data_IF_503740006682
#
_entry.id   IF_503740006682
#
_cell.length_a   1.000
_cell.length_b   1.000
_cell.length_c   1.000
_cell.angle_alpha   90.00
_cell.angle_beta   90.00
_cell.angle_gamma   90.00
#
_symmetry.space_group_name_H-M   'P 1'
#
loop_
_entity.id
_entity.type
_entity.pdbx_description
1 polymer ?
#
# COMPACT_ATOMS: atom_id res chain seq x y z
N UNK A 1 -16.97 -31.97 37.94
CA UNK A 1 -17.95 -30.85 37.20
C UNK A 1 -17.76 -29.85 36.76
N UNK A 2 -16.61 -29.20 37.77
CA UNK A 2 -15.97 -27.78 37.51
C UNK A 2 -14.74 -27.90 36.48
N UNK A 3 -13.85 -28.70 36.71
CA UNK A 3 -13.02 -28.76 36.07
C UNK A 3 -12.95 -29.16 34.45
N UNK A 4 -14.18 -29.60 34.23
CA UNK A 4 -14.44 -29.94 32.68
C UNK A 4 -14.77 -29.20 31.93
N UNK A 5 -15.46 -28.20 32.64
CA UNK A 5 -16.38 -27.09 31.90
C UNK A 5 -15.27 -25.89 31.63
N UNK A 6 -13.92 -25.69 32.10
CA UNK A 6 -12.88 -24.94 32.44
C UNK A 6 -11.97 -25.27 31.07
N UNK A 7 -11.91 -26.86 30.84
CA UNK A 7 -11.25 -27.48 29.64
C UNK A 7 -12.18 -27.28 28.06
N UNK A 8 -13.92 -27.20 28.62
CA UNK A 8 -14.05 -26.68 26.97
C UNK A 8 -14.22 -25.25 27.00
N UNK A 9 -14.39 -24.43 28.31
CA UNK A 9 -13.70 -22.94 27.48
C UNK A 9 -12.16 -22.41 26.80
N UNK A 10 -11.19 -23.49 27.30
CA UNK A 10 -10.14 -23.06 26.31
C UNK A 10 -10.18 -23.59 25.46
N UNK A 11 -11.48 -24.67 24.71
CA UNK A 11 -11.00 -25.23 23.59
C UNK A 11 -11.83 -23.96 22.40
N UNK A 12 -12.84 -23.20 22.96
CA UNK A 12 -13.80 -22.46 22.22
C UNK A 12 -12.62 -21.06 21.81
N UNK A 13 -11.49 -21.31 22.25
CA UNK A 13 -10.56 -20.05 22.02
C UNK A 13 -9.39 -20.12 20.67
N UNK A 14 -9.80 -20.95 20.27
CA UNK A 14 -8.70 -21.52 19.55
C UNK A 14 -9.35 -21.69 18.00
N UNK A 15 -10.05 -20.49 18.04
CA UNK A 15 -10.57 -19.98 16.55
C UNK A 15 -8.96 -19.67 15.93
N UNK A 16 -9.01 -20.06 14.37
CA UNK A 16 -7.70 -20.05 14.09
C UNK A 16 -7.81 -18.54 13.73
N UNK A 17 -7.01 -17.49 13.99
CA UNK A 17 -7.21 -16.01 13.32
C UNK A 17 -6.33 -16.92 12.27
N UNK A 18 -7.35 -16.78 10.82
CA UNK A 18 -6.87 -16.68 9.77
C UNK A 18 -6.01 -15.32 9.60
N UNK A 19 -5.19 -15.06 9.68
CA UNK A 19 -4.40 -14.24 8.76
C UNK A 19 -4.72 -14.52 7.69
N UNK A 20 -4.65 -14.07 6.70
CA UNK A 20 -4.66 -14.49 5.41
C UNK A 20 -3.67 -13.84 5.00
N UNK A 21 -2.36 -13.79 5.15
CA UNK A 21 -1.23 -13.71 4.76
C UNK A 21 -1.25 -13.35 3.17
N UNK A 22 -1.51 -12.10 2.90
CA UNK A 22 -1.01 -11.88 1.48
C UNK A 22 -0.40 -12.25 0.92
N UNK A 23 0.10 -12.90 -0.31
CA UNK A 23 0.72 -12.92 -0.94
C UNK A 23 2.11 -11.94 -0.93
N UNK A 24 3.06 -12.44 -1.08
CA UNK A 24 3.75 -11.41 -1.36
C UNK A 24 4.10 -10.19 -3.12
N UNK A 25 4.54 -9.05 -2.53
CA UNK A 25 4.28 -8.47 -3.92
C UNK A 25 5.55 -8.89 -4.95
N UNK A 26 4.27 -9.23 -6.40
CA UNK A 26 5.24 -10.03 -7.35
C UNK A 26 4.71 -11.62 -7.50
N UNK A 27 3.80 -12.08 -6.67
CA UNK A 27 3.07 -13.20 -6.96
C UNK A 27 1.59 -12.83 -7.85
N UNK A 28 1.27 -13.36 -8.48
CA UNK A 28 0.04 -13.39 -9.41
C UNK A 28 -0.13 -13.25 -10.38
N UNK A 29 -1.00 -12.81 -11.07
CA UNK A 29 -1.00 -12.11 -12.56
C UNK A 29 -0.65 -10.96 -12.49
N UNK A 30 0.07 -10.74 -13.32
CA UNK A 30 0.44 -9.29 -13.36
C UNK A 30 -0.62 -8.46 -14.19
N UNK A 31 -0.42 -7.14 -13.79
CA UNK A 31 -1.54 -6.15 -14.50
C UNK A 31 -0.59 -4.98 -15.07
N UNK A 32 -1.04 -5.03 -16.60
CA UNK A 32 0.10 -3.92 -17.14
C UNK A 32 -1.66 -3.10 -17.38
N UNK A 33 -0.94 -1.51 -18.35
CA UNK A 33 -1.63 -0.86 -18.58
C UNK A 33 -2.45 -1.08 -19.80
N UNK A 34 -1.71 -2.33 -20.30
CA UNK A 34 -2.43 -2.68 -21.96
C UNK A 34 -3.68 -3.96 -21.66
N UNK A 35 -3.22 -4.50 -20.19
CA UNK A 35 -4.24 -5.76 -20.07
C UNK A 35 -5.33 -5.29 -19.03
N UNK A 36 -5.14 -4.14 -18.49
CA UNK A 36 -6.23 -3.75 -17.69
C UNK A 36 -5.93 -2.38 -17.20
N UNK A 37 -6.34 -0.97 -18.21
CA UNK A 37 -6.25 0.03 -18.17
C UNK A 37 -6.84 0.49 -16.83
N UNK A 38 -7.62 0.28 -16.46
CA UNK A 38 -8.68 1.03 -15.00
C UNK A 38 -7.29 0.94 -13.75
N UNK A 39 -7.18 0.32 -13.57
CA UNK A 39 -6.22 -0.22 -12.31
C UNK A 39 -4.75 0.38 -12.26
N UNK A 40 -4.39 0.00 -13.69
CA UNK A 40 -3.41 1.22 -13.65
C UNK A 40 -3.35 2.48 -13.82
N UNK A 41 -4.25 2.78 -14.32
CA UNK A 41 -4.78 4.68 -14.70
C UNK A 41 -4.91 4.93 -13.05
N UNK A 42 -5.47 4.25 -12.13
CA UNK A 42 -5.87 4.43 -10.45
C UNK A 42 -4.40 4.71 -9.97
N UNK A 43 -3.41 3.60 -10.06
CA UNK A 43 -2.43 3.98 -9.46
C UNK A 43 -1.58 4.80 -10.17
N UNK A 44 -1.15 5.07 -10.71
CA UNK A 44 -0.78 6.40 -11.65
C UNK A 44 -1.33 7.82 -11.36
N UNK A 45 -2.32 7.93 -11.14
CA UNK A 45 -2.92 9.10 -10.57
C UNK A 45 -3.16 9.37 -8.88
N UNK A 46 -2.75 8.32 -8.45
CA UNK A 46 -2.29 8.45 -7.21
C UNK A 46 -1.27 8.81 -6.75
N UNK A 47 -0.15 7.93 -7.74
CA UNK A 47 1.27 8.27 -7.28
C UNK A 47 2.08 9.39 -8.07
N UNK A 48 0.85 9.82 -8.90
CA UNK A 48 1.35 11.50 -9.33
C UNK A 48 0.64 12.32 -7.95
N UNK A 49 -0.20 12.87 -7.37
CA UNK A 49 -0.74 13.00 -6.44
C UNK A 49 -0.19 12.89 -4.91
N UNK A 50 0.65 11.94 -5.06
CA UNK A 50 1.84 11.93 -3.84
C UNK A 50 3.05 12.49 -4.29
N UNK A 51 3.28 12.12 -5.53
CA UNK A 51 4.74 13.30 -5.85
C UNK A 51 4.37 15.08 -5.96
N UNK A 52 3.65 15.06 -5.98
CA UNK A 52 2.86 16.41 -6.25
C UNK A 52 2.67 16.69 -4.67
N UNK A 53 2.48 16.30 -3.69
CA UNK A 53 2.23 16.18 -2.25
C UNK A 53 4.16 16.52 -1.48
N UNK A 54 4.16 15.23 -1.76
CA UNK A 54 5.90 15.14 -1.53
C UNK A 54 6.56 16.39 -1.79
N UNK A 55 6.51 16.96 -2.97
CA UNK A 55 7.28 18.31 -3.47
C UNK A 55 7.22 19.42 -3.07
N UNK A 56 6.03 19.66 -2.45
CA UNK A 56 4.94 20.77 -2.24
C UNK A 56 5.27 20.83 -0.86
N UNK A 57 5.57 19.93 -0.11
CA UNK A 57 6.24 20.15 1.26
C UNK A 57 7.87 19.80 0.87
N UNK A 58 8.56 20.10 0.25
CA UNK A 58 9.99 20.17 0.19
C UNK A 58 10.89 19.18 0.47
N UNK A 59 10.09 17.45 0.42
CA UNK A 59 10.41 16.01 0.42
C UNK A 59 12.18 15.94 -0.05
N UNK A 60 12.21 16.49 -1.58
CA UNK A 60 13.57 16.33 -1.95
C UNK A 60 14.54 16.73 -1.29
N UNK A 61 14.59 17.40 -0.06
CA UNK A 61 15.65 17.68 0.92
C UNK A 61 16.46 16.34 1.72
N UNK A 62 15.54 15.32 1.20
CA UNK A 62 16.41 13.94 2.00
C UNK A 62 17.21 13.05 0.84
N UNK A 63 18.06 13.97 -0.19
CA UNK A 63 18.75 13.83 -1.18
C UNK A 63 19.54 11.97 -0.77
N UNK A 64 19.34 11.17 -1.59
CA UNK A 64 20.09 9.96 -1.14
C UNK A 64 19.65 9.20 -0.36
N UNK A 65 18.58 9.33 -0.17
CA UNK A 65 17.55 8.18 1.23
C UNK A 65 17.02 7.68 0.17
N UNK A 66 16.26 6.41 0.83
CA UNK A 66 15.00 5.74 0.04
C UNK A 66 13.85 5.61 1.39
N UNK A 67 12.37 5.54 0.99
CA UNK A 67 11.67 4.86 1.97
C UNK A 67 10.35 3.85 1.23
N UNK A 68 10.32 3.41 2.02
CA UNK A 68 9.71 2.25 1.49
C UNK A 68 8.32 2.26 2.95
N UNK A 69 6.87 1.82 2.11
CA UNK A 69 6.06 2.16 2.83
C UNK A 69 4.97 0.81 2.63
N UNK A 70 4.27 -0.04 3.46
CA UNK A 70 3.15 -1.08 3.04
C UNK A 70 1.85 -0.48 3.60
N UNK A 71 0.55 -0.37 3.28
CA UNK A 71 -0.33 -0.41 3.70
C UNK A 71 -1.47 -1.16 2.91
N UNK A 72 -3.18 -1.19 3.42
CA UNK A 72 -4.00 -1.24 2.70
C UNK A 72 -4.75 -0.39 2.45
N UNK A 73 -5.26 -0.38 1.30
CA UNK A 73 -6.36 0.96 0.49
C UNK A 73 -7.47 0.30 0.44
N UNK A 74 -8.51 1.09 0.83
CA UNK A 74 -10.13 0.37 0.59
C UNK A 74 -10.92 0.98 -0.41
N UNK A 75 -12.21 0.24 -0.48
CA UNK A 75 -12.88 0.55 -1.89
C UNK A 75 -13.03 2.18 -1.93
N UNK A 76 -13.26 3.19 -0.56
CA UNK A 76 -13.51 4.21 -0.34
C UNK A 76 -12.19 4.90 -0.40
N UNK A 77 -11.48 4.36 -0.48
CA UNK A 77 -9.93 5.66 -0.05
C UNK A 77 -9.41 5.65 0.96
N UNK A 78 -10.01 4.57 1.65
CA UNK A 78 -9.04 4.79 3.28
C UNK A 78 -7.96 3.74 3.45
N UNK A 79 -6.87 4.55 4.24
CA UNK A 79 -5.76 4.21 4.07
C UNK A 79 -5.72 3.48 5.41
N UNK A 80 -5.35 2.20 5.97
CA UNK A 80 -5.31 1.37 6.53
C UNK A 80 -3.69 0.82 7.31
N UNK A 81 -3.96 0.37 8.41
CA UNK A 81 -2.22 -0.19 8.62
C UNK A 81 -1.36 -0.17 8.40
N UNK A 82 -0.65 1.51 8.16
CA UNK A 82 0.66 2.08 7.30
C UNK A 82 1.72 1.60 7.93
N UNK A 83 2.88 0.93 7.50
CA UNK A 83 3.52 0.04 8.08
C UNK A 83 5.26 0.97 7.24
N UNK A 84 6.43 0.65 7.45
CA UNK A 84 7.28 1.22 6.53
C UNK A 84 8.12 2.37 7.37
N UNK A 85 9.53 2.54 6.30
CA UNK A 85 9.69 4.29 7.53
C UNK A 85 11.07 4.63 6.17
N UNK A 86 11.27 5.82 6.52
CA UNK A 86 12.57 6.43 5.91
C UNK A 86 13.51 6.23 6.29
N UNK A 87 14.31 5.02 5.54
CA UNK A 87 15.62 4.83 6.08
C UNK A 87 16.56 5.55 6.84
N UNK A 88 16.62 4.97 8.55
CA UNK A 88 17.57 6.09 9.31
C UNK A 88 16.85 7.22 9.99
N UNK A 89 15.70 7.52 9.65
CA UNK A 89 15.27 9.08 10.31
C UNK A 89 14.14 8.98 10.60
N UNK A 90 13.53 9.27 12.16
CA UNK A 90 12.50 9.27 12.77
C UNK A 90 11.35 10.36 12.25
N UNK A 91 12.14 11.59 12.15
CA UNK A 91 11.51 12.86 12.16
C UNK A 91 11.36 12.87 10.80
N UNK A 92 11.83 11.93 9.70
CA UNK A 92 11.34 12.04 8.46
C UNK A 92 10.21 11.09 8.16
N UNK A 93 10.71 10.12 8.62
CA UNK A 93 9.50 8.93 8.82
C UNK A 93 8.11 9.40 9.07
N UNK A 94 7.70 10.38 10.16
CA UNK A 94 6.84 10.90 10.33
C UNK A 94 6.33 11.88 9.70
N UNK A 95 6.86 12.62 8.95
CA UNK A 95 6.19 13.54 8.07
C UNK A 95 6.01 12.92 6.45
N UNK A 96 6.90 12.11 6.22
CA UNK A 96 6.02 11.15 5.11
C UNK A 96 4.89 10.60 5.52
N UNK A 97 5.14 9.79 6.13
CA UNK A 97 3.56 8.70 7.01
C UNK A 97 2.65 9.77 6.29
N UNK A 98 2.60 11.34 7.38
CA UNK A 98 1.81 12.17 6.71
C UNK A 98 1.55 12.57 5.65
N UNK A 99 2.28 12.96 5.22
CA UNK A 99 2.06 13.18 3.58
C UNK A 99 1.10 12.02 2.85
N UNK A 100 1.76 11.00 2.73
CA UNK A 100 1.03 9.66 2.80
C UNK A 100 -0.62 9.74 3.27
N UNK A 101 -0.65 10.05 4.35
CA UNK A 101 -1.94 9.72 4.86
C UNK A 101 -2.98 10.77 4.66
N UNK A 102 -2.72 12.19 4.23
CA UNK A 102 -2.92 13.70 3.68
C UNK A 102 -3.51 13.35 2.05
N UNK A 103 -3.18 12.60 1.46
CA UNK A 103 -2.92 12.70 0.04
C UNK A 103 -4.28 11.23 0.24
N UNK A 104 -5.42 11.39 0.18
CA UNK A 104 -6.67 10.69 0.26
C UNK A 104 -6.60 9.94 -1.26
N UNK A 105 -6.62 8.85 -1.14
CA UNK A 105 -7.07 8.31 -2.62
C UNK A 105 -8.41 8.63 -2.93
N UNK A 106 -8.07 8.44 -4.07
CA UNK A 106 -10.34 8.50 -4.80
C UNK A 106 -10.34 7.10 -4.26
N UNK A 107 -11.78 7.00 -4.20
CA UNK A 107 -12.81 5.36 -4.19
C UNK A 107 -12.30 5.04 -5.54
N UNK A 108 -12.10 3.73 -5.00
CA UNK A 108 -12.27 2.41 -6.35
C UNK A 108 -13.28 2.72 -7.27
N UNK A 109 -12.60 2.99 -8.51
CA UNK A 109 -13.16 3.25 -9.85
C UNK A 109 -14.21 2.18 -10.20
N UNK A 110 -15.40 2.44 -10.87
CA UNK A 110 -16.26 1.59 -11.28
C UNK A 110 -15.97 0.78 -12.27
N UNK A 111 -15.71 -0.74 -11.94
CA UNK A 111 -14.65 -1.68 -13.12
C UNK A 111 -13.73 -2.27 -11.75
N UNK A 112 -13.30 -1.83 -10.74
CA UNK A 112 -12.71 -2.10 -9.86
C UNK A 112 -13.36 -3.18 -9.06
N UNK A 113 -13.36 -4.64 -9.39
CA UNK A 113 -14.18 -5.24 -8.31
C UNK A 113 -13.55 -5.81 -6.98
N UNK A 114 -12.99 -4.97 -6.62
CA UNK A 114 -12.13 -5.86 -4.89
C UNK A 114 -12.57 -4.88 -3.94
N UNK A 115 -12.74 -5.22 -2.64
CA UNK A 115 -12.75 -4.13 -1.36
C UNK A 115 -11.47 -3.71 -1.11
N UNK A 116 -10.42 -4.17 -0.95
CA UNK A 116 -9.46 -4.01 -0.51
C UNK A 116 -7.84 -4.08 -1.79
N UNK A 117 -7.28 -3.58 -1.20
CA UNK A 117 -5.86 -3.56 -2.23
C UNK A 117 -4.56 -3.05 -1.39
N UNK A 118 -3.74 -4.27 -1.05
CA UNK A 118 -2.35 -3.91 -0.88
C UNK A 118 -1.68 -3.31 -1.50
N UNK A 119 -0.80 -2.21 -0.84
CA UNK A 119 -0.27 -1.46 -1.61
C UNK A 119 1.36 -1.17 -1.07
N UNK A 120 2.31 -1.47 -2.24
CA UNK A 120 3.34 -0.95 -1.34
C UNK A 120 4.00 0.31 -2.62
N UNK A 121 4.57 1.13 -1.39
CA UNK A 121 5.10 2.58 -2.25
C UNK A 121 6.71 2.11 -1.69
N UNK A 122 7.53 2.55 -2.87
CA UNK A 122 8.96 2.80 -2.91
C UNK A 122 9.50 4.80 -3.33
N UNK A 123 9.73 5.13 -2.90
CA UNK A 123 10.45 6.18 -2.85
C UNK A 123 11.60 6.36 -2.86
N UNK A 124 12.05 7.03 -3.60
CA UNK A 124 13.87 7.19 -3.67
C UNK A 124 14.20 8.98 -4.32
N UNK A 125 14.59 9.72 -2.89
CA UNK A 125 14.51 10.95 -3.06
C UNK A 125 16.13 11.43 -4.05
N UNK A 126 15.95 11.76 -5.16
CA UNK A 126 17.39 11.91 -5.95
C UNK A 126 17.65 13.08 -5.82
N UNK A 127 19.20 13.35 -6.51
CA UNK A 127 20.20 14.67 -6.72
C UNK A 127 19.20 15.83 -7.27
N UNK A 128 18.34 16.11 -7.75
CA UNK A 128 18.11 16.97 -8.67
C UNK A 128 16.37 17.63 -8.24
N UNK A 129 16.70 17.73 -6.87
CA UNK A 129 14.54 18.07 -6.60
C UNK A 129 13.68 17.04 -6.76
N UNK A 130 13.87 15.86 -7.55
CA UNK A 130 13.45 14.94 -8.31
C UNK A 130 12.69 13.95 -6.80
N UNK A 131 11.89 13.28 -7.16
CA UNK A 131 11.40 12.37 -6.04
C UNK A 131 10.83 11.07 -7.53
N UNK A 132 11.40 10.04 -7.31
CA UNK A 132 11.01 8.95 -8.03
C UNK A 132 9.89 8.09 -6.87
N UNK A 133 8.88 7.93 -7.91
CA UNK A 133 7.91 6.99 -7.09
C UNK A 133 7.82 5.60 -7.88
N UNK A 134 7.80 4.22 -7.08
CA UNK A 134 7.04 3.35 -7.28
C UNK A 134 6.12 2.84 -6.65
N UNK A 135 4.75 2.65 -7.06
CA UNK A 135 3.66 2.24 -6.41
C UNK A 135 3.32 0.70 -6.85
N UNK A 136 3.40 -0.32 -6.36
CA UNK A 136 2.61 -1.64 -6.49
C UNK A 136 1.53 -1.86 -5.94
N UNK A 137 1.29 -2.44 -6.41
CA UNK A 137 -0.63 -3.51 -5.79
C UNK A 137 -0.94 -4.56 -5.78
N UNK A 138 -1.33 -5.33 -4.91
CA UNK A 138 -1.69 -6.99 -4.98
C UNK A 138 -3.22 -6.69 -4.77
N UNK A 139 -4.29 -7.18 -5.38
CA UNK A 139 -5.72 -7.42 -4.73
C UNK A 139 -5.74 -9.07 -5.13
N UNK A 140 -6.74 -9.31 -4.69
CA UNK A 140 -7.59 -10.64 -4.88
C UNK A 140 -8.84 -10.43 -5.90
N UNK A 141 -9.36 -11.18 -7.09
CA UNK A 141 -10.48 -10.85 -7.61
C UNK A 141 -11.03 -12.00 -7.86
N UNK A 142 -11.79 -13.01 -7.85
CA UNK A 142 -12.51 -14.35 -8.06
C UNK A 142 -11.70 -15.21 -7.74
N UNK A 143 -11.01 -15.12 -6.74
CA UNK A 143 -9.80 -15.99 -6.18
C UNK A 143 -8.73 -16.05 -6.83
N UNK A 144 -8.43 -14.93 -7.87
CA UNK A 144 -7.02 -14.91 -8.35
C UNK A 144 -6.27 -13.75 -7.76
N UNK A 145 -5.19 -14.35 -7.84
CA UNK A 145 -3.98 -12.88 -6.79
C UNK A 145 -4.17 -12.06 -8.28
N UNK A 146 -3.75 -11.03 -8.31
CA UNK A 146 -3.59 -10.32 -9.28
C UNK A 146 -2.36 -9.30 -8.57
N UNK A 147 -1.32 -8.46 -8.88
CA UNK A 147 -0.09 -7.25 -8.71
C UNK A 147 0.19 -6.68 -9.88
N UNK A 148 0.22 -5.95 -9.81
CA UNK A 148 0.51 -4.46 -10.08
C UNK A 148 1.57 -3.68 -9.92
N UNK A 149 2.29 -2.76 -10.54
CA UNK A 149 3.35 -2.32 -10.44
C UNK A 149 3.36 -0.89 -11.38
N UNK A 150 3.54 0.58 -10.95
CA UNK A 150 3.53 1.39 -11.25
C UNK A 150 4.18 2.41 -11.42
N UNK A 151 5.47 2.29 -12.05
CA UNK A 151 6.60 3.52 -11.70
C UNK A 151 6.23 4.94 -12.68
N UNK A 152 6.52 6.38 -11.39
CA UNK A 152 5.43 7.39 -11.90
C UNK A 152 7.07 8.28 -12.41
N UNK A 153 8.11 7.85 -12.41
CA UNK A 153 9.40 8.39 -12.18
C UNK A 153 9.95 9.35 -13.83
N UNK A 154 8.60 8.34 -14.41
CA UNK A 154 9.14 9.13 -16.32
C UNK A 154 7.99 10.25 -16.65
#
# INVERSE_FOLDING_TARGET
>A
MKKLILILLLLLFQIPVFSEEFPPSGAGIEVTKETNPIYWGYLEDYGKALKQALEAKRMFRLRGWGAAYDFILTRDGEIKDIKGSVFQNDYYDKKVKEIILSVKPLPFRDGMNMDEMHMSIYLGFQRYNDIDISIGGSFIDNKEIFSIDVDTSK
#
